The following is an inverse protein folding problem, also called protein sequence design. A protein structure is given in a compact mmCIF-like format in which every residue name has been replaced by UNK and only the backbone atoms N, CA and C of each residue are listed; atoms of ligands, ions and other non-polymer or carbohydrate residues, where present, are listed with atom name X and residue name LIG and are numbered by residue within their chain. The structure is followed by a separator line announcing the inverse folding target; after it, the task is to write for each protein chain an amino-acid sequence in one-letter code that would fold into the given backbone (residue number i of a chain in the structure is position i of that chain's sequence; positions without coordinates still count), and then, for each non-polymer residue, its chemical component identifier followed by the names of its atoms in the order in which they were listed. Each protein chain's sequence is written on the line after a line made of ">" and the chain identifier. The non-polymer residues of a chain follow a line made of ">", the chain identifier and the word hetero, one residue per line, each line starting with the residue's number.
data_IF_426861303294
#
_entry.id   IF_426861303294
#
_cell.length_a   1.000
_cell.length_b   1.000
_cell.length_c   1.000
_cell.angle_alpha   90.00
_cell.angle_beta   90.00
_cell.angle_gamma   90.00
#
_symmetry.space_group_name_H-M   'P 1'
#
loop_
_entity.id
_entity.type
_entity.pdbx_description
1 polymer ?
#
# COMPACT_ATOMS: atom_id res chain seq x y z
N UNK A 1 -0.42 69.26 3.89
CA UNK A 1 -1.08 68.65 2.97
C UNK A 1 -0.24 67.38 2.42
N UNK A 2 0.16 66.10 3.12
CA UNK A 2 -0.10 65.12 2.61
C UNK A 2 -0.32 64.80 1.26
N UNK A 3 1.17 64.08 0.26
CA UNK A 3 1.42 62.47 0.91
C UNK A 3 0.40 61.57 0.20
N UNK A 4 1.08 60.78 -1.09
CA UNK A 4 0.45 59.44 -1.41
C UNK A 4 1.20 59.37 -2.65
N UNK A 5 3.06 59.60 -2.86
CA UNK A 5 3.20 58.77 -4.03
C UNK A 5 3.00 57.27 -3.58
N UNK A 6 2.09 56.38 -4.45
CA UNK A 6 1.55 55.02 -4.58
C UNK A 6 2.91 54.63 -4.99
N UNK A 7 3.71 53.65 -4.76
CA UNK A 7 5.24 53.00 -4.94
C UNK A 7 3.85 51.59 -4.98
N UNK A 8 3.82 51.08 -6.45
CA UNK A 8 3.04 49.75 -6.65
C UNK A 8 4.66 49.03 -6.69
N UNK A 9 5.05 48.12 -5.57
CA UNK A 9 6.05 47.42 -5.54
C UNK A 9 5.97 46.29 -6.63
N UNK A 10 6.61 45.40 -7.17
CA UNK A 10 6.58 44.51 -8.14
C UNK A 10 6.43 43.21 -7.19
N UNK A 11 4.97 42.58 -7.53
CA UNK A 11 4.81 41.61 -6.99
C UNK A 11 5.85 40.37 -7.23
N UNK A 12 6.54 40.05 -6.73
CA UNK A 12 7.45 39.07 -6.79
C UNK A 12 6.41 37.71 -6.68
N UNK A 13 6.05 36.96 -7.53
CA UNK A 13 5.17 35.93 -7.48
C UNK A 13 6.26 34.96 -7.22
N UNK A 14 7.07 34.27 -5.58
CA UNK A 14 7.96 33.68 -5.27
C UNK A 14 7.06 32.02 -5.74
N UNK A 15 7.57 31.43 -6.39
CA UNK A 15 6.79 30.28 -6.30
C UNK A 15 7.09 29.50 -5.02
N UNK A 16 6.00 29.26 -4.42
CA UNK A 16 6.26 28.02 -3.33
C UNK A 16 7.41 26.80 -3.73
N UNK A 17 8.10 26.50 -2.64
CA UNK A 17 8.90 25.02 -3.09
C UNK A 17 8.52 24.01 -3.25
N UNK A 18 7.26 23.54 -3.30
CA UNK A 18 5.98 22.99 -3.98
C UNK A 18 6.07 23.32 -4.99
N UNK A 19 5.65 24.43 -5.72
CA UNK A 19 5.64 25.00 -7.01
C UNK A 19 6.90 24.31 -7.89
N UNK A 20 7.99 25.04 -7.09
CA UNK A 20 8.93 24.81 -7.50
C UNK A 20 9.55 22.85 -8.21
N UNK A 21 9.54 22.23 -6.88
CA UNK A 21 9.34 20.76 -7.14
C UNK A 21 8.00 20.37 -8.24
N UNK A 22 6.93 20.93 -8.54
CA UNK A 22 6.55 20.50 -9.81
C UNK A 22 6.93 20.97 -10.86
N UNK A 23 7.25 22.12 -11.01
CA UNK A 23 7.82 22.80 -12.27
C UNK A 23 9.21 22.20 -12.79
N UNK A 24 10.07 21.50 -11.45
CA UNK A 24 11.19 20.89 -11.80
C UNK A 24 10.91 19.08 -12.57
N UNK A 25 9.72 18.56 -12.15
CA UNK A 25 9.48 17.74 -12.39
C UNK A 25 9.07 17.21 -13.54
N UNK A 26 7.95 18.78 -13.69
CA UNK A 26 7.24 18.56 -14.93
C UNK A 26 8.61 18.94 -16.27
N UNK A 27 9.83 19.43 -15.87
CA UNK A 27 10.49 19.95 -16.95
C UNK A 27 11.43 18.66 -16.94
N UNK A 28 11.95 17.85 -15.99
CA UNK A 28 12.50 16.83 -16.17
C UNK A 28 11.74 15.53 -17.14
N UNK A 29 10.40 15.70 -16.69
CA UNK A 29 9.82 15.05 -17.65
C UNK A 29 9.64 15.59 -19.05
N UNK A 30 9.68 16.14 -19.37
CA UNK A 30 9.38 17.19 -20.39
C UNK A 30 10.99 17.03 -21.59
N UNK A 31 12.36 16.89 -21.07
CA UNK A 31 13.28 16.09 -21.71
C UNK A 31 13.43 15.14 -21.81
N UNK A 32 12.80 14.57 -21.05
CA UNK A 32 12.96 13.19 -21.00
C UNK A 32 11.96 12.53 -22.22
N UNK A 33 10.79 12.83 -22.45
CA UNK A 33 9.99 12.65 -23.58
C UNK A 33 10.40 13.61 -24.89
N UNK A 34 11.14 15.06 -24.81
CA UNK A 34 11.80 15.19 -26.50
C UNK A 34 12.94 14.17 -26.62
N UNK A 35 13.75 13.80 -25.56
CA UNK A 35 14.60 13.14 -26.11
C UNK A 35 14.59 11.85 -26.87
N UNK A 36 13.74 10.81 -26.19
CA UNK A 36 12.80 9.77 -26.52
C UNK A 36 12.00 9.75 -27.59
N UNK A 37 11.93 11.35 -28.08
CA UNK A 37 10.69 11.53 -29.72
C UNK A 37 9.09 11.23 -29.34
N UNK A 38 8.90 10.81 -27.70
CA UNK A 38 7.57 11.08 -27.64
C UNK A 38 7.22 12.32 -27.52
N UNK A 39 5.96 12.49 -28.49
CA UNK A 39 4.98 13.44 -28.65
C UNK A 39 3.96 13.21 -27.46
N UNK A 40 3.68 13.21 -25.79
CA UNK A 40 2.88 13.16 -25.15
C UNK A 40 1.68 13.44 -25.67
N UNK A 41 0.78 13.29 -25.81
CA UNK A 41 -0.93 13.30 -26.03
C UNK A 41 -1.75 13.95 -24.45
N UNK A 42 -2.66 14.91 -24.41
CA UNK A 42 -3.14 14.93 -23.44
C UNK A 42 -3.59 13.73 -22.26
N UNK A 43 -4.44 12.70 -23.36
CA UNK A 43 -4.70 11.79 -22.77
C UNK A 43 -3.65 10.18 -22.11
N UNK A 44 -2.41 10.72 -22.74
CA UNK A 44 -1.37 10.09 -22.71
C UNK A 44 -0.72 10.64 -21.03
N UNK A 45 -0.91 11.60 -20.85
CA UNK A 45 -0.55 12.53 -19.80
C UNK A 45 -1.40 12.21 -18.79
N UNK A 46 -2.72 12.12 -18.99
CA UNK A 46 -4.08 11.86 -18.15
C UNK A 46 -3.92 10.37 -17.56
N UNK A 47 -3.66 9.55 -18.38
CA UNK A 47 -3.30 8.02 -18.23
C UNK A 47 -2.14 7.66 -17.10
N UNK A 48 -1.39 8.63 -17.63
CA UNK A 48 0.06 8.35 -16.62
C UNK A 48 0.23 8.07 -14.88
N UNK A 49 -0.16 7.06 -14.63
CA UNK A 49 -0.48 6.59 -13.20
C UNK A 49 0.60 7.42 -12.42
N UNK A 50 2.37 7.44 -12.58
CA UNK A 50 3.26 8.17 -12.52
C UNK A 50 3.26 9.86 -12.25
N UNK A 51 2.56 10.25 -13.23
CA UNK A 51 2.08 11.54 -13.27
C UNK A 51 1.68 12.11 -12.51
N UNK A 52 0.17 11.11 -12.16
CA UNK A 52 -0.91 11.59 -11.28
C UNK A 52 0.04 11.32 -9.91
N UNK A 53 0.59 10.87 -9.66
CA UNK A 53 1.40 10.58 -8.47
C UNK A 53 1.83 11.74 -8.01
N UNK A 54 2.79 12.48 -9.18
CA UNK A 54 3.56 13.43 -8.39
C UNK A 54 3.24 14.39 -8.93
N UNK A 55 2.01 14.92 -9.33
CA UNK A 55 1.06 16.07 -9.40
C UNK A 55 0.20 16.24 -8.02
N UNK A 56 0.11 15.02 -7.13
CA UNK A 56 -0.03 14.64 -6.51
C UNK A 56 0.69 14.91 -5.36
N UNK A 57 2.19 15.42 -5.23
CA UNK A 57 3.28 16.01 -4.30
C UNK A 57 3.58 14.44 -3.90
N UNK A 58 3.68 13.21 -4.55
CA UNK A 58 4.08 11.78 -4.00
C UNK A 58 5.30 11.63 -4.68
N UNK A 59 6.37 10.62 -4.02
CA UNK A 59 7.69 11.22 -5.04
C UNK A 59 7.70 9.84 -5.72
N UNK A 60 8.16 9.26 -7.13
CA UNK A 60 8.19 7.98 -7.34
C UNK A 60 8.80 7.15 -6.01
N UNK A 61 8.09 5.96 -6.29
CA UNK A 61 8.58 4.88 -5.64
C UNK A 61 10.32 4.48 -5.86
N UNK A 62 10.60 4.32 -4.37
CA UNK A 62 12.24 3.06 -4.92
C UNK A 62 12.77 2.42 -5.62
N UNK A 63 11.15 1.73 -6.30
CA UNK A 63 11.11 0.67 -6.69
C UNK A 63 10.19 0.50 -7.96
N UNK A 64 10.12 0.09 -9.06
CA UNK A 64 9.05 0.11 -9.97
C UNK A 64 7.87 -0.78 -9.62
N UNK A 65 6.38 -0.59 -8.95
CA UNK A 65 5.47 -1.39 -8.74
C UNK A 65 5.06 -2.23 -9.34
N UNK A 66 4.47 -3.16 -9.05
CA UNK A 66 4.24 -4.47 -9.54
C UNK A 66 2.72 -3.61 -11.16
N UNK A 67 3.06 -4.54 -12.07
CA UNK A 67 1.92 -3.91 -13.15
C UNK A 67 0.31 -4.77 -12.63
N UNK A 68 -0.53 -3.98 -12.66
CA UNK A 68 -1.76 -5.03 -12.65
C UNK A 68 -2.61 -4.41 -14.46
N UNK A 69 -2.64 -5.36 -15.09
CA UNK A 69 -2.98 -5.64 -16.54
C UNK A 69 -2.11 -4.76 -17.45
N UNK A 70 -0.92 -4.63 -16.59
CA UNK A 70 0.13 -3.68 -17.87
C UNK A 70 0.02 -2.56 -17.46
N UNK A 71 -0.61 -1.42 -16.29
CA UNK A 71 -0.95 -0.65 -16.01
C UNK A 71 -0.47 -0.26 -14.09
N UNK A 72 0.99 0.77 -13.77
CA UNK A 72 1.57 0.20 -12.25
C UNK A 72 0.56 0.81 -11.15
N UNK A 73 0.55 -0.56 -10.38
CA UNK A 73 -0.36 -0.88 -8.97
C UNK A 73 0.57 -0.74 -7.89
N UNK A 74 0.19 1.17 -7.76
CA UNK A 74 0.84 1.40 -6.89
C UNK A 74 -0.15 1.78 -5.26
N UNK A 75 -1.23 1.20 -5.87
CA UNK A 75 -1.92 0.66 -4.96
C UNK A 75 -1.79 -0.65 -3.90
N UNK A 76 -1.11 -1.45 -4.24
CA UNK A 76 -0.40 -2.88 -3.80
C UNK A 76 0.39 -2.55 -2.95
N UNK A 77 1.77 -1.59 -3.15
CA UNK A 77 2.52 -1.05 -2.74
C UNK A 77 2.19 -0.60 -1.19
N UNK A 78 1.30 0.74 -1.20
CA UNK A 78 0.86 1.81 -0.28
C UNK A 78 0.09 1.19 0.57
N UNK A 79 -1.21 0.56 -0.41
CA UNK A 79 -2.67 0.05 1.14
C UNK A 79 -1.96 -1.03 1.79
N UNK A 80 -3.63 -1.22 2.48
CA UNK A 80 -3.23 -2.51 3.08
C UNK A 80 -4.77 -3.58 2.92
N UNK A 81 -5.40 -3.11 1.95
CA UNK A 81 -6.49 -3.75 1.34
C UNK A 81 -5.84 -4.98 1.06
N UNK A 82 -7.47 -5.86 0.88
CA UNK A 82 -7.14 -7.06 0.04
C UNK A 82 -7.92 -6.93 -1.41
N UNK A 83 -6.88 -7.27 -2.25
CA UNK A 83 -7.08 -6.77 -3.50
C UNK A 83 -7.34 -8.67 -4.13
N UNK A 84 -8.98 -8.34 -4.92
CA UNK A 84 -9.21 -9.40 -5.38
C UNK A 84 -8.50 -9.43 -7.17
N UNK A 85 -7.72 -11.06 -6.77
CA UNK A 85 -6.68 -10.46 -8.36
C UNK A 85 -6.78 -11.79 -9.20
N UNK A 86 -6.63 -12.01 -10.66
CA UNK A 86 -6.33 -13.10 -11.33
C UNK A 86 -4.99 -13.53 -11.30
N UNK A 87 -4.81 -15.24 -11.27
CA UNK A 87 -3.78 -15.54 -11.05
C UNK A 87 -3.66 -16.54 -11.83
N UNK A 88 -2.84 -17.41 -12.90
CA UNK A 88 -2.60 -18.46 -13.66
C UNK A 88 -0.80 -19.05 -13.29
N UNK A 89 -0.71 -19.75 -13.63
CA UNK A 89 0.92 -20.26 -13.90
C UNK A 89 1.53 -19.86 -14.77
N UNK A 90 2.90 -19.70 -14.43
CA UNK A 90 4.13 -19.27 -14.65
C UNK A 90 4.38 -20.73 -16.44
N UNK A 91 4.06 -19.73 -17.16
CA UNK A 91 4.11 -21.00 -18.42
C UNK A 91 6.08 -21.45 -18.23
N UNK A 92 6.52 -23.23 -17.66
CA UNK A 92 7.85 -23.30 -18.12
C UNK A 92 8.32 -23.04 -19.61
N UNK A 93 8.06 -22.52 -20.73
CA UNK A 93 8.89 -22.15 -21.63
C UNK A 93 8.67 -20.55 -21.51
N UNK A 94 8.92 -19.98 -20.92
CA UNK A 94 8.88 -18.92 -20.57
C UNK A 94 10.55 -18.34 -19.48
N UNK A 95 11.70 -18.30 -20.19
CA UNK A 95 12.66 -18.31 -19.43
C UNK A 95 12.45 -16.27 -19.25
N UNK A 96 11.38 -16.07 -18.18
CA UNK A 96 11.13 -15.00 -17.78
C UNK A 96 11.43 -14.45 -16.66
N UNK A 97 12.77 -13.48 -16.51
CA UNK A 97 13.35 -12.68 -15.21
C UNK A 97 12.09 -12.19 -15.01
N UNK A 98 11.69 -11.86 -13.74
CA UNK A 98 10.81 -11.30 -12.98
C UNK A 98 11.67 -10.28 -12.04
N UNK A 99 11.25 -9.12 -12.04
CA UNK A 99 12.31 -7.96 -11.21
C UNK A 99 12.87 -8.67 -9.46
N UNK A 100 14.19 -8.61 -9.50
CA UNK A 100 14.47 -9.41 -7.94
C UNK A 100 14.69 -10.88 -8.14
N UNK A 101 14.86 -11.22 -9.51
CA UNK A 101 14.98 -12.95 -9.81
C UNK A 101 15.89 -13.36 -9.23
N UNK A 102 16.11 -15.19 -9.13
CA UNK A 102 17.63 -15.90 -9.01
C UNK A 102 17.36 -17.00 -9.77
N UNK A 103 18.28 -17.41 -10.49
CA UNK A 103 17.83 -18.99 -10.73
C UNK A 103 17.30 -19.89 -10.03
N UNK A 104 16.36 -20.41 -10.52
CA UNK A 104 15.94 -21.59 -9.71
C UNK A 104 14.64 -21.13 -8.63
N UNK A 105 14.34 -19.97 -8.93
CA UNK A 105 13.13 -19.32 -8.46
C UNK A 105 11.73 -19.65 -8.63
N UNK A 106 10.37 -19.97 -8.45
CA UNK A 106 9.30 -20.57 -8.83
C UNK A 106 8.48 -19.19 -9.08
N UNK A 107 7.64 -19.03 -9.71
CA UNK A 107 6.65 -17.28 -10.06
C UNK A 107 5.32 -17.98 -10.46
N UNK A 108 4.72 -16.99 -9.80
CA UNK A 108 2.83 -16.69 -10.64
C UNK A 108 2.80 -15.60 -11.03
N UNK A 109 1.98 -16.24 -12.17
CA UNK A 109 1.46 -14.29 -12.95
C UNK A 109 0.16 -14.03 -12.27
N UNK A 110 0.13 -12.85 -11.64
CA UNK A 110 -0.66 -11.87 -11.14
C UNK A 110 -1.17 -10.67 -11.43
N UNK A 111 -2.65 -10.26 -12.23
CA UNK A 111 -2.69 -9.81 -13.08
C UNK A 111 -2.03 -9.47 -14.10
N UNK A 112 -1.45 -10.50 -14.97
CA UNK A 112 -0.32 -10.41 -16.00
C UNK A 112 0.67 -10.11 -15.35
N UNK A 113 1.42 -9.67 -14.17
CA UNK A 113 2.44 -9.48 -13.68
C UNK A 113 3.15 -11.09 -13.21
N UNK A 114 4.63 -11.17 -13.14
CA UNK A 114 5.23 -12.38 -12.81
C UNK A 114 5.55 -11.71 -11.17
N UNK A 115 4.80 -12.37 -10.47
CA UNK A 115 5.59 -12.78 -8.81
C UNK A 115 6.09 -13.59 -8.58
N UNK A 116 7.62 -13.65 -7.97
CA UNK A 116 8.23 -14.72 -6.94
C UNK A 116 7.06 -15.40 -6.11
N UNK A 117 7.78 -16.73 -5.57
CA UNK A 117 7.11 -17.20 -4.69
C UNK A 117 8.04 -17.49 -3.73
N UNK A 118 7.55 -17.04 -2.77
CA UNK A 118 8.78 -16.87 -1.24
C UNK A 118 9.12 -18.34 -1.11
N UNK A 119 6.98 -18.63 -0.38
CA UNK A 119 6.52 -19.48 0.16
C UNK A 119 5.42 -20.59 -0.73
N UNK A 120 5.57 -21.67 -0.69
CA UNK A 120 4.50 -22.61 -0.94
C UNK A 120 3.49 -22.73 0.46
N UNK A 121 2.54 -22.63 0.61
CA UNK A 121 1.90 -22.71 1.88
C UNK A 121 0.84 -24.04 1.55
N UNK A 122 0.00 -23.85 0.42
CA UNK A 122 -0.42 -25.19 0.00
C UNK A 122 -0.60 -24.96 -1.21
N UNK A 123 -0.45 -25.90 -1.93
CA UNK A 123 -0.30 -26.20 -3.19
C UNK A 123 -1.49 -25.50 -3.96
N UNK A 124 -1.81 -24.91 -4.92
CA UNK A 124 -2.77 -24.01 -5.72
C UNK A 124 -3.92 -23.92 -5.09
N UNK A 125 -3.70 -23.41 -3.48
CA UNK A 125 -4.43 -22.65 -2.94
C UNK A 125 -4.05 -21.55 -1.71
N UNK A 126 -2.74 -21.46 -1.54
CA UNK A 126 -1.77 -20.27 -0.72
C UNK A 126 -0.58 -20.46 -1.08
N UNK A 127 0.24 -19.03 -0.79
CA UNK A 127 1.30 -19.03 -1.59
C UNK A 127 1.77 -17.35 -0.61
N UNK A 128 3.01 -17.21 -0.32
CA UNK A 128 3.64 -16.22 0.36
C UNK A 128 4.49 -15.70 -1.59
N UNK A 129 4.03 -14.27 -1.61
CA UNK A 129 4.69 -14.10 -3.11
C UNK A 129 5.76 -12.62 -2.43
N UNK A 130 6.28 -12.46 -3.57
CA UNK A 130 7.33 -11.41 -3.53
C UNK A 130 7.58 -10.38 -4.85
N UNK A 131 7.69 -8.82 -5.02
CA UNK A 131 7.87 -8.16 -6.11
C UNK A 131 9.37 -7.66 -5.98
N UNK A 132 10.31 -7.94 -7.23
CA UNK A 132 11.16 -7.23 -7.04
C UNK A 132 12.02 -6.71 -6.04
N UNK A 133 12.80 -6.09 -5.48
CA UNK A 133 13.67 -5.92 -4.45
C UNK A 133 12.69 -5.15 -3.10
N UNK A 134 11.41 -5.01 -3.32
CA UNK A 134 10.80 -4.96 -2.10
C UNK A 134 11.24 -5.76 -1.33
N UNK A 135 11.03 -5.30 0.63
CA UNK A 135 11.36 -6.20 1.85
C UNK A 135 10.42 -6.60 1.73
N UNK A 136 8.65 -6.23 1.50
CA UNK A 136 7.35 -6.82 1.62
C UNK A 136 6.99 -7.94 1.08
N UNK A 137 6.21 -8.77 1.75
CA UNK A 137 6.08 -9.89 0.55
C UNK A 137 4.15 -9.54 0.93
N UNK A 138 3.24 -10.93 0.42
CA UNK A 138 1.88 -10.63 0.01
C UNK A 138 1.23 -12.15 0.05
N UNK A 139 0.54 -12.30 1.12
CA UNK A 139 0.20 -13.62 1.44
C UNK A 139 -1.28 -13.17 0.14
N UNK A 140 -1.12 -14.56 -0.75
CA UNK A 140 -1.55 -14.96 -1.69
C UNK A 140 -2.82 -16.02 -1.59
N UNK A 141 -3.93 -15.81 -1.37
CA UNK A 141 -4.64 -17.15 -1.02
C UNK A 141 -6.24 -17.37 -1.86
N UNK A 142 -6.50 -18.62 -2.20
CA UNK A 142 -7.57 -18.85 -3.00
C UNK A 142 -9.01 -18.78 -1.76
N UNK A 143 -10.07 -17.61 -2.02
CA UNK A 143 -10.99 -17.93 -1.35
C UNK A 143 -12.83 -18.58 -1.89
N UNK A 144 -13.26 -19.37 -1.61
CA UNK A 144 -14.13 -20.01 -1.94
C UNK A 144 -15.28 -19.37 -1.69
N UNK A 145 -16.34 -18.72 -2.91
CA UNK A 145 -17.57 -18.48 -2.07
C UNK A 145 -18.96 -19.02 -2.61
N UNK A 146 -19.93 -18.52 -2.50
CA UNK A 146 -21.08 -19.14 -3.21
C UNK A 146 -21.61 -17.98 -3.94
N UNK A 147 -21.81 -18.72 -5.27
CA UNK A 147 -22.30 -17.89 -6.12
C UNK A 147 -23.74 -18.13 -6.21
N UNK A 148 -24.20 -17.07 -5.71
CA UNK A 148 -25.69 -17.54 -5.54
C UNK A 148 -26.40 -17.34 -6.70
N UNK A 149 -26.12 -16.67 -7.84
CA UNK A 149 -27.21 -16.15 -9.03
C UNK A 149 -26.77 -17.30 -10.05
N UNK A 150 -25.46 -18.03 -10.13
CA UNK A 150 -25.38 -19.21 -10.83
C UNK A 150 -26.06 -20.51 -10.34
N UNK A 151 -25.73 -20.44 -8.59
CA UNK A 151 -27.07 -21.38 -7.88
C UNK A 151 -28.45 -21.43 -8.22
N UNK A 152 -28.88 -20.12 -8.24
CA UNK A 152 -30.67 -19.77 -8.74
C UNK A 152 -30.73 -20.59 -10.33
N UNK A 153 -29.83 -20.06 -11.35
CA UNK A 153 -29.41 -20.75 -12.78
C UNK A 153 -29.42 -22.10 -12.60
N UNK A 154 -28.82 -22.71 -11.79
CA UNK A 154 -28.45 -24.35 -12.04
C UNK A 154 -29.46 -24.88 -11.65
N UNK A 155 -30.63 -24.47 -10.38
CA UNK A 155 -31.52 -24.64 -9.89
C UNK A 155 -32.59 -24.77 -10.89
N UNK A 156 -33.00 -23.77 -11.58
CA UNK A 156 -34.16 -23.46 -12.28
C UNK A 156 -33.63 -24.27 -13.72
N UNK A 157 -32.45 -24.65 -14.51
CA UNK A 157 -32.32 -25.18 -15.47
C UNK A 157 -32.67 -26.79 -14.90
N UNK A 158 -32.33 -27.27 -13.76
CA UNK A 158 -32.72 -28.81 -13.57
C UNK A 158 -34.21 -28.99 -12.94
N UNK A 159 -35.00 -27.76 -12.57
CA UNK A 159 -36.18 -28.09 -12.54
C UNK A 159 -36.81 -28.48 -14.11
N UNK A 160 -36.21 -27.99 -15.29
CA UNK A 160 -36.70 -27.94 -16.49
C UNK A 160 -36.19 -29.02 -17.15
N UNK A 161 -35.07 -29.72 -16.52
CA UNK A 161 -34.09 -30.74 -17.15
C UNK A 161 -33.79 -31.81 -16.29
N UNK A 162 -34.04 -32.06 -15.53
CA UNK A 162 -34.01 -33.01 -14.65
C UNK A 162 -33.43 -34.42 -14.93
N UNK A 163 -33.00 -35.01 -16.46
CA UNK A 163 -32.20 -36.35 -16.45
C UNK A 163 -30.93 -35.67 -17.35
N UNK A 164 -30.74 -33.95 -17.42
CA UNK A 164 -29.54 -33.69 -17.89
C UNK A 164 -28.54 -33.70 -17.11
N UNK A 165 -27.30 -34.56 -17.87
CA UNK A 165 -26.10 -34.33 -16.93
C UNK A 165 -25.45 -33.08 -17.57
N UNK A 166 -24.94 -32.27 -16.09
CA UNK A 166 -24.22 -31.36 -16.35
C UNK A 166 -22.74 -31.45 -16.25
N UNK A 167 -21.82 -30.86 -17.46
CA UNK A 167 -20.81 -31.01 -18.00
C UNK A 167 -20.45 -29.42 -17.90
N UNK A 168 -19.82 -28.98 -16.84
CA UNK A 168 -19.04 -27.49 -16.59
C UNK A 168 -17.68 -27.71 -17.34
N UNK A 169 -17.85 -27.67 -18.70
CA UNK A 169 -16.15 -27.26 -19.64
C UNK A 169 -15.19 -26.55 -18.46
N UNK A 170 -14.41 -27.59 -17.93
CA UNK A 170 -13.11 -26.64 -17.87
C UNK A 170 -12.47 -26.08 -18.80
N UNK A 171 -12.78 -25.11 -18.85
CA UNK A 171 -12.30 -23.96 -20.28
C UNK A 171 -10.65 -24.50 -20.53
N UNK A 172 -10.09 -25.17 -21.22
CA UNK A 172 -9.03 -25.68 -21.58
C UNK A 172 -8.65 -24.73 -22.57
N UNK A 173 -8.21 -23.21 -22.08
CA UNK A 173 -7.60 -22.31 -22.64
C UNK A 173 -7.30 -21.28 -21.16
N UNK A 174 -5.84 -21.29 -21.29
CA UNK A 174 -4.98 -21.01 -20.48
C UNK A 174 -5.23 -20.56 -19.32
N UNK A 175 -4.72 -21.63 -18.06
CA UNK A 175 -3.98 -21.36 -16.81
C UNK A 175 -4.78 -20.24 -15.60
N UNK A 176 -5.71 -19.94 -16.25
CA UNK A 176 -6.49 -18.72 -15.09
C UNK A 176 -7.30 -20.10 -14.12
N UNK A 177 -6.88 -19.39 -12.73
CA UNK A 177 -7.51 -20.33 -11.71
C UNK A 177 -8.23 -19.71 -10.93
N UNK A 178 -9.37 -19.20 -12.22
CA UNK A 178 -11.30 -19.12 -11.92
C UNK A 178 -11.75 -20.70 -11.98
N UNK A 179 -11.73 -21.07 -10.65
CA UNK A 179 -12.16 -22.54 -10.68
C UNK A 179 -13.90 -22.66 -10.29
N UNK A 180 -14.82 -22.93 -11.08
CA UNK A 180 -16.40 -23.38 -10.61
C UNK A 180 -15.85 -24.90 -9.79
N UNK A 181 -16.79 -24.79 -8.71
CA UNK A 181 -16.92 -26.36 -7.86
C UNK A 181 -18.56 -26.40 -7.72
N UNK A 182 -18.99 -27.61 -8.00
CA UNK A 182 -20.39 -27.92 -7.38
C UNK A 182 -20.35 -28.79 -6.63
N UNK A 183 -20.78 -29.05 -5.56
CA UNK A 183 -20.43 -29.87 -4.15
C UNK A 183 -21.98 -31.13 -4.16
N UNK A 184 -23.12 -30.41 -3.82
CA UNK A 184 -24.28 -30.61 -3.84
C UNK A 184 -25.47 -31.04 -4.74
N UNK A 185 -24.65 -30.47 -5.75
CA UNK A 185 -25.54 -30.69 -7.41
C UNK A 185 -26.56 -29.40 -7.13
N UNK A 186 -26.61 -28.83 -6.39
CA UNK A 186 -27.09 -27.37 -6.39
C UNK A 186 -26.58 -26.37 -6.11
N UNK A 187 -25.76 -26.12 -5.35
CA UNK A 187 -24.45 -24.93 -4.94
C UNK A 187 -23.25 -24.63 -5.79
N UNK A 188 -23.46 -23.59 -6.72
CA UNK A 188 -22.14 -23.28 -7.34
C UNK A 188 -21.13 -22.42 -6.56
N UNK A 189 -20.37 -22.72 -6.49
CA UNK A 189 -19.17 -22.14 -5.75
C UNK A 189 -17.88 -21.63 -6.69
N UNK A 190 -17.33 -20.18 -6.37
CA UNK A 190 -17.11 -19.64 -7.29
C UNK A 190 -15.28 -19.21 -6.55
N UNK A 191 -14.03 -20.00 -7.35
CA UNK A 191 -13.18 -19.50 -6.52
C UNK A 191 -12.69 -18.02 -6.89
N UNK A 192 -12.03 -17.45 -5.83
CA UNK A 192 -11.33 -15.95 -5.94
C UNK A 192 -10.11 -16.20 -5.17
N UNK A 193 -9.21 -15.11 -6.25
CA UNK A 193 -7.19 -15.22 -5.58
C UNK A 193 -8.07 -14.03 -4.70
N UNK A 194 -7.21 -13.84 -3.41
CA UNK A 194 -6.82 -12.66 -3.05
C UNK A 194 -5.44 -12.24 -2.32
N UNK A 195 -5.03 -11.26 -2.57
CA UNK A 195 -4.03 -10.50 -2.54
C UNK A 195 -3.44 -9.81 -0.91
N UNK A 196 -3.50 -10.19 -0.47
CA UNK A 196 -2.82 -9.70 1.10
C UNK A 196 -1.63 -8.72 1.59
N UNK A 197 -1.56 -8.31 1.51
CA UNK A 197 0.06 -7.37 2.01
C UNK A 197 0.32 -8.28 3.77
N UNK A 198 1.57 -8.83 3.69
CA UNK A 198 1.92 -9.17 5.14
C UNK A 198 3.23 -8.24 5.34
N UNK A 199 3.34 -8.18 6.40
CA UNK A 199 4.47 -6.35 7.07
C UNK A 199 4.10 -5.21 7.16
N UNK A 200 5.12 -4.48 7.94
CA UNK A 200 4.89 -3.06 7.66
C UNK A 200 4.65 -2.52 6.79
N UNK A 201 4.39 -1.56 6.62
CA UNK A 201 4.66 -0.24 5.44
C UNK A 201 6.01 -0.18 4.59
N UNK A 202 6.01 0.17 3.31
CA UNK A 202 7.38 0.26 2.70
C UNK A 202 7.98 1.94 3.29
N UNK A 203 7.37 2.14 4.08
CA UNK A 203 8.25 3.93 4.38
C UNK A 203 9.66 3.81 4.85
N UNK A 204 10.31 2.99 5.40
CA UNK A 204 12.10 2.45 4.59
C UNK A 204 12.23 2.88 3.39
N UNK A 205 10.86 3.36 2.13
CA UNK A 205 11.89 3.68 0.85
C UNK A 205 11.69 5.39 0.67
N UNK A 206 10.98 5.81 1.61
CA UNK A 206 10.47 7.53 1.33
C UNK A 206 11.34 7.86 2.64
N UNK A 207 11.53 7.51 3.58
CA UNK A 207 12.34 8.28 4.97
C UNK A 207 13.98 7.84 4.42
N UNK A 208 14.57 8.63 5.17
CA UNK A 208 15.86 8.50 5.58
C UNK A 208 16.01 7.87 6.55
N UNK A 209 17.20 6.76 6.61
CA UNK A 209 17.64 5.91 7.48
C UNK A 209 18.11 7.04 8.63
N UNK A 210 18.07 6.57 9.68
CA UNK A 210 18.49 7.20 11.15
C UNK A 210 19.57 6.16 11.59
N UNK A 211 20.46 6.29 12.15
CA UNK A 211 21.96 5.87 13.06
C UNK A 211 21.44 6.12 14.12
N UNK A 212 21.86 4.68 14.79
CA UNK A 212 21.18 4.40 15.58
C UNK A 212 21.89 4.65 17.23
N UNK A 213 22.01 6.02 16.91
CA UNK A 213 22.62 7.06 18.25
C UNK A 213 22.43 7.00 19.38
N UNK A 214 22.89 6.11 20.40
CA UNK A 214 22.57 6.04 21.79
C UNK A 214 20.72 5.77 22.21
N UNK A 215 20.75 4.82 21.86
CA UNK A 215 19.52 4.23 22.13
C UNK A 215 19.28 4.14 23.95
N UNK A 216 18.38 4.86 24.14
CA UNK A 216 17.26 4.95 25.25
C UNK A 216 16.50 4.00 25.16
N UNK A 217 16.62 2.72 26.56
CA UNK A 217 15.47 1.71 25.88
C UNK A 217 14.25 2.39 26.39
N UNK A 218 13.31 1.85 25.01
CA UNK A 218 11.81 2.00 25.02
C UNK A 218 10.62 0.91 25.89
N UNK A 219 9.81 1.06 26.30
CA UNK A 219 9.08 0.07 26.89
C UNK A 219 7.62 0.74 27.10
N UNK A 220 6.99 -0.27 26.48
CA UNK A 220 5.22 -0.29 26.47
C UNK A 220 4.75 0.53 27.59
N UNK A 221 4.23 1.60 27.69
CA UNK A 221 3.51 2.25 29.00
C UNK A 221 2.03 2.52 28.60
N UNK A 222 1.52 2.42 27.69
CA UNK A 222 0.23 1.92 26.94
C UNK A 222 -0.41 0.75 25.91
N UNK A 223 -1.04 -0.52 26.19
CA UNK A 223 -1.20 -1.28 25.57
C UNK A 223 -2.75 -1.41 25.53
N UNK A 224 -2.97 -1.86 24.27
CA UNK A 224 -4.11 -2.31 23.77
C UNK A 224 -4.33 -3.95 23.81
N UNK A 225 -5.97 -4.34 22.92
CA UNK A 225 -5.92 -6.07 22.84
C UNK A 225 -5.25 -6.30 21.56
N UNK A 226 -4.27 -4.96 21.23
CA UNK A 226 -3.57 -5.34 19.55
C UNK A 226 -2.08 -5.39 20.43
N UNK A 227 -2.07 -5.41 21.43
CA UNK A 227 -0.66 -4.66 21.63
C UNK A 227 0.25 -3.23 21.91
N UNK A 228 1.43 -3.40 22.35
CA UNK A 228 1.41 -2.18 22.41
C UNK A 228 1.51 -1.09 21.69
N UNK A 229 0.60 0.33 22.57
CA UNK A 229 0.02 1.71 21.45
C UNK A 229 0.79 2.79 21.70
N UNK A 230 1.43 2.80 22.73
CA UNK A 230 2.60 3.95 23.74
C UNK A 230 3.53 3.14 24.11
N UNK A 231 4.64 3.70 23.07
CA UNK A 231 6.45 3.50 24.00
C UNK A 231 7.03 4.80 24.58
N UNK A 232 7.38 4.51 25.86
CA UNK A 232 7.88 5.87 26.12
C UNK A 232 9.93 5.55 26.50
N UNK A 233 10.42 6.43 27.44
CA UNK A 233 11.49 5.66 28.76
C UNK A 233 11.07 5.05 29.88
N UNK A 234 11.43 4.01 30.28
CA UNK A 234 10.91 3.54 31.12
C UNK A 234 11.47 4.53 32.59
N UNK A 235 10.91 4.65 34.15
CA UNK A 235 11.95 5.05 34.60
C UNK A 235 11.86 6.47 34.85
N UNK A 236 11.17 7.62 34.24
CA UNK A 236 11.44 9.15 33.73
C UNK A 236 9.87 9.02 33.68
N UNK A 237 9.37 10.28 34.11
CA UNK A 237 8.35 10.75 34.17
C UNK A 237 7.75 12.07 32.79
N UNK A 238 8.95 12.04 32.05
CA UNK A 238 8.70 12.93 30.93
C UNK A 238 10.12 12.35 30.10
N UNK A 239 9.93 12.22 28.78
CA UNK A 239 11.00 12.14 27.53
C UNK A 239 10.29 11.61 26.30
N UNK A 240 10.84 10.78 25.39
CA UNK A 240 10.29 10.86 24.28
C UNK A 240 9.14 9.44 24.37
N UNK A 241 8.30 9.61 23.67
CA UNK A 241 7.03 8.58 23.56
C UNK A 241 6.84 8.69 22.10
N UNK A 242 6.42 7.64 21.43
CA UNK A 242 6.21 6.83 20.23
C UNK A 242 4.90 6.59 20.60
N UNK A 243 3.77 6.78 19.48
CA UNK A 243 2.48 6.40 19.43
C UNK A 243 2.32 5.12 17.94
N UNK A 244 1.91 3.91 18.20
CA UNK A 244 1.46 3.06 17.39
C UNK A 244 0.48 3.74 16.01
N UNK A 245 1.20 3.69 14.83
CA UNK A 245 0.63 4.31 13.79
C UNK A 245 0.19 2.80 12.79
N UNK A 246 1.06 1.90 13.01
CA UNK A 246 0.67 0.31 11.88
C UNK A 246 1.35 -0.77 12.74
N UNK A 247 0.59 -1.84 12.39
CA UNK A 247 0.84 -2.96 13.11
C UNK A 247 0.55 -4.00 12.01
N UNK A 248 1.40 -5.13 11.68
CA UNK A 248 1.77 -6.43 11.25
C UNK A 248 1.87 -7.72 11.87
N UNK A 249 1.70 -8.77 12.45
CA UNK A 249 1.51 -9.51 12.87
C UNK A 249 1.92 -9.00 14.23
N UNK A 250 3.22 -9.37 14.72
CA UNK A 250 4.50 -9.57 15.97
C UNK A 250 5.21 -8.00 15.64
N UNK A 251 5.09 -6.96 14.46
CA UNK A 251 5.89 -5.92 13.38
C UNK A 251 4.45 -4.65 14.01
N UNK A 252 5.45 -3.68 14.80
CA UNK A 252 4.43 -2.61 14.63
C UNK A 252 5.43 -1.63 14.37
N UNK A 253 4.64 -0.37 13.94
CA UNK A 253 5.33 0.81 13.24
C UNK A 253 4.63 2.06 14.35
N UNK A 254 5.91 2.98 14.61
CA UNK A 254 5.23 4.33 15.44
C UNK A 254 5.82 5.50 14.70
N UNK A 255 4.72 6.49 15.34
CA UNK A 255 5.38 7.80 15.13
C UNK A 255 5.88 8.30 16.39
N UNK A 256 7.27 8.96 16.36
CA UNK A 256 7.30 9.92 17.86
C UNK A 256 6.10 11.17 17.97
N UNK A 257 6.02 11.30 19.02
CA UNK A 257 5.20 12.11 19.45
C UNK A 257 5.88 13.51 19.59
N UNK A 258 7.02 13.72 20.07
CA UNK A 258 7.68 14.63 20.80
C UNK A 258 8.92 14.21 21.07
N UNK A 259 9.65 15.35 21.99
CA UNK A 259 11.01 14.67 22.40
C UNK A 259 11.12 14.36 24.12
N UNK A 260 10.14 15.23 24.69
CA UNK A 260 10.16 15.37 26.02
C UNK A 260 8.36 16.05 26.29
N UNK A 261 7.62 14.75 26.36
CA UNK A 261 6.35 14.67 26.83
C UNK A 261 6.14 14.16 27.78
N UNK A 262 5.26 14.62 29.04
CA UNK A 262 4.60 14.49 30.10
C UNK A 262 3.91 12.75 29.70
N UNK A 263 4.64 12.01 30.65
CA UNK A 263 3.80 10.53 30.32
C UNK A 263 2.68 10.59 31.34
N UNK A 264 2.30 10.97 32.14
CA UNK A 264 0.90 11.31 33.25
C UNK A 264 0.00 11.65 32.01
N UNK A 265 0.54 13.17 31.65
CA UNK A 265 -0.62 13.71 30.43
C UNK A 265 -1.03 12.77 29.02
N UNK A 266 0.01 12.24 29.04
CA UNK A 266 -0.23 11.16 27.65
C UNK A 266 -1.45 9.97 27.83
N UNK A 267 -0.94 9.59 29.47
CA UNK A 267 -1.69 8.13 29.55
C UNK A 267 -2.99 8.91 30.14
N UNK A 268 -3.37 9.88 30.47
CA UNK A 268 -4.57 10.65 30.45
C UNK A 268 -5.72 10.56 29.15
N UNK A 269 -4.73 10.81 28.47
CA UNK A 269 -5.30 11.27 26.53
C UNK A 269 -6.51 9.87 26.48
N UNK A 270 -7.66 9.46 26.29
CA UNK A 270 -8.15 8.70 25.70
C UNK A 270 -8.45 8.05 24.15
N UNK A 271 -8.36 9.67 23.07
CA UNK A 271 -8.62 9.73 22.18
C UNK A 271 -6.74 9.46 21.31
N UNK A 272 -6.28 8.19 20.94
CA UNK A 272 -5.18 8.29 20.08
C UNK A 272 -4.83 9.57 19.00
N UNK A 273 -6.19 9.54 18.76
CA UNK A 273 -6.34 10.47 16.78
C UNK A 273 -6.14 12.03 17.57
N UNK A 274 -6.29 12.70 18.28
CA UNK A 274 -5.95 13.45 18.95
C UNK A 274 -4.12 13.86 19.44
N UNK A 275 -3.70 12.37 19.84
CA UNK A 275 -1.88 12.51 19.75
C UNK A 275 -1.77 12.92 18.48
N UNK A 276 -1.54 12.22 17.44
CA UNK A 276 -1.17 12.32 16.09
C UNK A 276 -1.40 13.44 15.51
N UNK A 277 -2.41 14.41 15.85
CA UNK A 277 -2.50 15.76 15.55
C UNK A 277 -1.45 16.64 16.27
N UNK A 278 -0.92 16.18 17.52
CA UNK A 278 0.26 16.90 17.82
C UNK A 278 1.91 16.60 17.06
N UNK A 279 1.19 15.75 16.55
CA UNK A 279 2.95 15.53 16.04
C UNK A 279 2.79 16.79 15.05
N UNK A 280 4.13 17.81 15.25
CA UNK A 280 4.69 18.89 14.35
C UNK A 280 6.02 18.65 13.53
N UNK A 281 6.38 19.19 12.78
CA UNK A 281 7.57 18.93 12.05
C UNK A 281 7.61 18.88 10.40
N UNK A 282 8.77 18.89 9.76
CA UNK A 282 8.82 18.86 8.25
C UNK A 282 9.59 17.39 7.93
N UNK A 283 10.14 16.71 9.04
CA UNK A 283 10.20 15.15 9.01
C UNK A 283 9.60 14.81 10.26
N UNK A 284 9.06 13.52 9.99
CA UNK A 284 8.09 12.49 10.58
C UNK A 284 9.08 11.55 11.41
N UNK A 285 9.59 11.44 12.81
CA UNK A 285 10.23 10.33 13.11
C UNK A 285 9.50 8.96 13.35
N UNK A 286 9.84 7.86 12.45
CA UNK A 286 9.34 6.57 12.15
C UNK A 286 10.33 5.58 12.78
N UNK A 287 9.67 4.43 13.62
CA UNK A 287 10.27 3.66 14.02
C UNK A 287 9.95 2.57 13.62
N UNK A 288 10.45 1.33 13.12
CA UNK A 288 9.62 -0.52 12.93
C UNK A 288 10.21 -0.93 14.46
N UNK A 289 9.13 -1.88 15.00
CA UNK A 289 9.47 -2.62 16.41
C UNK A 289 9.14 -3.77 16.32
N UNK A 290 9.66 -4.64 16.86
CA UNK A 290 8.97 -5.93 16.64
C UNK A 290 10.01 -6.82 18.26
N UNK A 291 9.07 -7.93 18.70
CA UNK A 291 9.83 -8.65 19.93
C UNK A 291 10.63 -7.75 20.70
N UNK A 292 10.02 -6.68 20.74
CA UNK A 292 10.18 -6.04 22.40
C UNK A 292 11.42 -5.01 22.07
N UNK A 293 12.17 -5.19 20.40
CA UNK A 293 12.97 -4.24 20.21
C UNK A 293 12.99 -3.42 18.80
N UNK A 294 13.56 -2.31 19.26
CA UNK A 294 13.39 -1.33 17.54
C UNK A 294 13.81 -2.02 16.67
N UNK A 295 14.12 -2.20 15.55
CA UNK A 295 14.43 -2.78 14.62
C UNK A 295 15.39 -1.63 13.27
N UNK A 296 14.19 -0.77 13.19
CA UNK A 296 14.81 -0.04 12.56
C UNK A 296 14.16 1.87 12.72
N UNK A 297 14.83 2.97 12.16
CA UNK A 297 14.25 4.16 12.49
C UNK A 297 14.39 4.76 11.09
N UNK A 298 13.33 5.90 10.63
CA UNK A 298 13.54 6.61 9.73
C UNK A 298 12.96 7.84 9.92
N UNK A 299 13.43 9.17 9.61
CA UNK A 299 12.85 10.52 9.05
C UNK A 299 12.14 10.29 7.96
N UNK A 300 10.80 10.66 7.52
CA UNK A 300 9.75 10.53 6.77
C UNK A 300 9.50 12.30 6.82
N UNK A 301 10.18 13.02 5.28
CA UNK A 301 8.52 14.20 4.88
C UNK A 301 7.38 14.07 5.34
N UNK A 302 6.93 15.22 6.07
CA UNK A 302 5.33 14.96 6.32
C UNK A 302 4.67 14.94 5.58
N UNK A 303 5.05 15.22 4.89
CA UNK A 303 4.60 15.83 3.58
C UNK A 303 4.32 14.69 2.56
N UNK A 304 4.83 13.42 2.83
CA UNK A 304 4.48 12.01 2.15
C UNK A 304 4.25 11.47 2.92
N UNK A 305 3.64 11.58 4.42
CA UNK A 305 2.60 10.64 5.39
C UNK A 305 1.84 11.45 6.26
N UNK A 306 0.88 12.15 5.53
CA UNK A 306 -0.05 12.67 5.96
C UNK A 306 -1.14 12.00 7.14
N UNK A 307 -0.74 12.56 7.87
CA UNK A 307 -1.35 11.87 9.76
C UNK A 307 -2.30 12.26 9.62
N UNK A 308 -3.28 12.85 9.02
CA UNK A 308 -4.19 12.98 8.80
C UNK A 308 -4.88 12.02 8.15
N UNK A 309 -4.66 11.08 7.41
CA UNK A 309 -5.16 9.69 6.82
C UNK A 309 -4.99 8.52 7.60
N UNK A 310 -4.24 8.88 8.67
CA UNK A 310 -4.72 7.54 9.71
C UNK A 310 -5.26 7.49 10.72
N UNK A 311 -6.29 6.50 10.35
CA UNK A 311 -7.56 5.53 11.04
C UNK A 311 -6.33 4.73 12.18
N UNK A 312 -6.38 4.67 13.20
CA UNK A 312 -5.29 4.27 14.03
C UNK A 312 -6.64 2.64 14.71
N UNK A 313 -7.79 3.04 14.05
CA UNK A 313 -8.78 2.16 14.78
C UNK A 313 -9.40 0.82 13.51
N UNK A 314 -9.09 1.05 12.02
CA UNK A 314 -9.30 0.43 11.02
C UNK A 314 -7.71 -0.39 10.48
N UNK A 315 -7.72 -1.24 9.98
CA UNK A 315 -6.64 -2.19 9.36
C UNK A 315 -6.45 -0.95 7.86
N UNK A 316 -5.98 -0.29 7.71
CA UNK A 316 -5.72 1.12 6.39
C UNK A 316 -6.76 1.18 5.69
N UNK A 317 -6.67 2.48 5.76
CA UNK A 317 -7.30 3.86 4.92
C UNK A 317 -6.83 3.72 3.60
N UNK A 318 -8.16 3.21 2.89
CA UNK A 318 -8.46 3.50 1.16
C UNK A 318 -7.62 5.23 1.39
N UNK A 319 -6.71 5.79 0.47
CA UNK A 319 -6.15 6.87 0.23
C UNK A 319 -6.50 7.26 -1.60
N UNK A 320 -7.75 7.54 -1.20
CA UNK A 320 -8.69 7.48 -2.07
C UNK A 320 -9.01 8.78 -2.17
N UNK A 321 -8.56 9.94 -2.43
CA UNK A 321 -8.94 11.23 -2.61
C UNK A 321 -9.92 11.48 -3.35
N UNK A 322 -11.09 12.30 -2.87
CA UNK A 322 -12.37 12.58 -2.79
C UNK A 322 -12.92 13.05 -4.49
N UNK A 323 -12.30 12.99 -5.34
CA UNK A 323 -12.35 13.20 -6.58
C UNK A 323 -12.64 11.93 -7.38
N UNK A 324 -12.34 10.97 -6.65
CA UNK A 324 -13.00 9.55 -7.89
C UNK A 324 -14.36 9.29 -8.13
N UNK A 325 -15.20 10.00 -8.23
CA UNK A 325 -16.61 9.94 -8.59
C UNK A 325 -16.93 11.33 -8.49
N UNK A 326 -16.59 12.16 -9.38
CA UNK A 326 -17.44 13.09 -10.12
C UNK A 326 -17.46 13.28 -11.34
N UNK A 327 -17.78 12.70 -12.15
CA UNK A 327 -18.75 13.39 -13.17
C UNK A 327 -18.73 12.15 -14.43
N UNK A 328 -19.96 11.67 -14.47
CA UNK A 328 -20.96 11.40 -15.74
C UNK A 328 -21.73 12.49 -15.26
N UNK A 329 -22.39 13.05 -16.51
CA UNK A 329 -23.81 12.29 -17.27
C UNK A 329 -23.80 11.12 -18.07
#
# INVERSE_FOLDING_TARGET
>A
MVSGLNSGLPIHMSFSDREKQLIRAAFAWGQVSHKEGYTLSDGEIEKSVLLRRLLAGRPPLAFPPPLRHGFPWYEVIEGRGQHVVNVSEASTENSMIAPGSRPGDKYILIDGSFWRVAETISEREEYIVEWGSYPMQWRLRKHWEVNYEMTQQLQHFRKDNPNAGLRLDKRAGEGEYSEFRIDDDQTVWLSEWQLTRIGLSGWVWVGTPLEPTGQRPLAPVKEDEHGPLILSEPERATGEAWLRIERAGQAYRFVRLGEEICYEQLLAESDSSMLLHGVQGEDLLIMDWSEGEPLHRFAVPAQLAPLEEFDLDRLGYELVPENAFKANP
#
